data_IF_877462108087
#
_entry.id   IF_877462108087
#
_cell.length_a   1.000
_cell.length_b   1.000
_cell.length_c   1.000
_cell.angle_alpha   90.00
_cell.angle_beta   90.00
_cell.angle_gamma   90.00
#
_symmetry.space_group_name_H-M   'P 1'
#
loop_
_entity.id
_entity.type
_entity.pdbx_description
1 polymer ?
#
# COMPACT_ATOMS: atom_id res chain seq x y z
N UNK A 1 -15.00 11.01 -15.46
CA UNK A 1 -16.13 12.62 -15.69
C UNK A 1 -17.30 12.81 -16.82
N UNK A 2 -16.49 12.28 -18.01
CA UNK A 2 -17.51 12.00 -18.82
C UNK A 2 -19.22 11.70 -18.92
N UNK A 3 -19.06 10.67 -18.05
CA UNK A 3 -20.29 9.87 -18.23
C UNK A 3 -21.40 10.87 -17.19
N UNK A 4 -20.93 11.89 -16.22
CA UNK A 4 -21.65 12.25 -15.82
C UNK A 4 -22.68 13.26 -17.03
N UNK A 5 -22.20 14.14 -17.69
CA UNK A 5 -23.07 14.53 -18.79
C UNK A 5 -24.22 13.66 -19.94
N UNK A 6 -22.75 12.59 -19.92
CA UNK A 6 -23.52 11.68 -21.12
C UNK A 6 -24.48 10.50 -20.80
N UNK A 7 -23.99 9.67 -19.46
CA UNK A 7 -25.07 8.54 -19.53
C UNK A 7 -24.86 9.09 -17.43
N UNK A 8 -25.66 9.77 -16.93
CA UNK A 8 -26.12 9.80 -15.63
C UNK A 8 -26.38 8.83 -15.19
N UNK A 9 -27.38 7.42 -15.22
CA UNK A 9 -27.24 6.14 -14.71
C UNK A 9 -26.26 5.67 -14.60
N UNK A 10 -25.20 5.62 -15.63
CA UNK A 10 -24.41 5.26 -15.14
C UNK A 10 -22.94 5.24 -14.26
N UNK A 11 -22.97 7.00 -14.26
CA UNK A 11 -22.18 7.65 -13.80
C UNK A 11 -23.09 7.75 -12.29
N UNK A 12 -24.24 7.72 -11.80
CA UNK A 12 -24.66 6.95 -10.27
C UNK A 12 -24.37 5.69 -10.04
N UNK A 13 -24.25 4.82 -10.88
CA UNK A 13 -23.73 3.35 -10.27
C UNK A 13 -22.25 3.26 -10.30
N UNK A 14 -21.32 4.16 -10.82
CA UNK A 14 -20.08 4.27 -10.86
C UNK A 14 -19.63 5.05 -9.27
N UNK A 15 -20.62 6.54 -9.32
CA UNK A 15 -20.28 7.30 -7.52
C UNK A 15 -20.94 6.19 -6.49
N UNK A 16 -22.07 5.34 -6.84
CA UNK A 16 -22.28 4.53 -5.61
C UNK A 16 -21.21 3.39 -4.54
N UNK A 17 -20.87 3.07 -5.98
CA UNK A 17 -19.86 1.41 -5.45
C UNK A 17 -18.34 1.60 -6.26
N UNK A 18 -18.22 3.00 -6.09
CA UNK A 18 -16.64 2.90 -6.28
C UNK A 18 -15.34 2.40 -5.16
N UNK A 19 -16.13 2.29 -4.12
CA UNK A 19 -15.46 1.46 -2.59
C UNK A 19 -15.07 0.13 -3.63
N UNK A 20 -16.32 -0.95 -4.12
CA UNK A 20 -15.94 -2.04 -4.33
C UNK A 20 -14.69 -1.91 -5.57
N UNK A 21 -14.09 -0.90 -6.09
CA UNK A 21 -13.27 -0.99 -7.28
C UNK A 21 -11.91 -0.96 -6.38
N UNK A 22 -12.07 -0.61 -5.13
CA UNK A 22 -10.53 -0.67 -3.76
C UNK A 22 -10.72 -1.43 -3.58
N UNK A 23 -11.82 -2.57 -2.98
CA UNK A 23 -11.59 -3.52 -2.53
C UNK A 23 -11.18 -4.62 -2.88
N UNK A 24 -10.26 -5.28 -2.75
CA UNK A 24 -9.37 -6.72 -2.70
C UNK A 24 -10.29 -7.79 -3.19
N UNK A 25 -9.91 -7.74 -4.48
CA UNK A 25 -10.67 -8.40 -5.67
C UNK A 25 -10.94 -10.21 -5.34
N UNK A 26 -10.13 -10.72 -4.26
CA UNK A 26 -10.21 -12.08 -3.76
C UNK A 26 -11.24 -12.02 -2.43
N UNK A 27 -11.84 -10.61 -2.23
CA UNK A 27 -12.37 -10.29 -1.17
C UNK A 27 -13.87 -9.97 -1.45
N UNK A 28 -14.28 -9.92 -2.88
CA UNK A 28 -15.49 -9.79 -3.19
C UNK A 28 -16.10 -10.83 -3.37
N UNK A 29 -17.35 -11.09 -3.13
CA UNK A 29 -18.33 -12.46 -2.65
C UNK A 29 -18.79 -11.89 -4.38
N UNK A 30 -18.85 -13.71 -4.74
CA UNK A 30 -18.67 -14.42 -6.22
C UNK A 30 -20.01 -14.63 -6.00
N UNK A 31 -21.02 -15.56 -4.85
CA UNK A 31 -22.05 -16.10 -4.93
C UNK A 31 -23.41 -15.76 -4.35
N UNK A 32 -23.25 -15.09 -3.55
CA UNK A 32 -24.23 -14.41 -3.13
C UNK A 32 -25.07 -13.09 -3.82
N UNK A 33 -26.06 -13.81 -4.50
CA UNK A 33 -27.17 -12.32 -5.39
C UNK A 33 -27.61 -11.61 -4.18
N UNK A 34 -27.75 -10.13 -4.37
CA UNK A 34 -28.51 -9.30 -3.44
C UNK A 34 -28.84 -8.19 -4.16
N UNK A 35 -30.41 -8.24 -3.95
CA UNK A 35 -31.06 -6.93 -4.42
C UNK A 35 -29.94 -5.35 -3.89
N UNK A 36 -29.64 -4.98 -5.04
CA UNK A 36 -28.66 -3.81 -5.43
C UNK A 36 -29.50 -2.64 -5.74
N UNK A 37 -28.94 -1.32 -5.40
CA UNK A 37 -30.08 -0.31 -5.81
C UNK A 37 -28.90 -0.09 -6.88
N UNK A 38 -30.32 0.64 -8.09
CA UNK A 38 -29.37 1.45 -9.53
C UNK A 38 -29.37 0.44 -10.43
N UNK A 39 -29.70 -1.07 -10.07
CA UNK A 39 -29.75 -2.39 -10.76
C UNK A 39 -30.91 -3.09 -11.23
N UNK A 40 -31.45 -3.22 -11.85
CA UNK A 40 -32.66 -3.70 -11.78
C UNK A 40 -32.65 -5.09 -12.13
N UNK A 41 -31.52 -5.95 -11.84
CA UNK A 41 -31.39 -7.59 -11.62
C UNK A 41 -30.53 -7.53 -10.33
N UNK A 42 -30.57 -8.83 -9.49
CA UNK A 42 -30.03 -8.98 -8.66
C UNK A 42 -28.32 -9.15 -8.78
N UNK A 43 -27.15 -8.73 -8.29
CA UNK A 43 -25.78 -8.82 -8.82
C UNK A 43 -25.63 -9.07 -7.38
N UNK A 44 -23.92 -9.69 -7.72
CA UNK A 44 -23.03 -10.53 -6.67
C UNK A 44 -22.00 -9.12 -6.72
N UNK A 45 -21.49 -8.50 -5.39
CA UNK A 45 -20.36 -7.34 -5.44
C UNK A 45 -19.32 -7.54 -6.66
N UNK A 46 -18.71 -8.61 -7.22
CA UNK A 46 -17.69 -9.35 -8.18
C UNK A 46 -18.86 -9.15 -9.19
N UNK A 47 -19.72 -9.07 -9.48
CA UNK A 47 -20.42 -8.86 -10.69
C UNK A 47 -20.76 -7.21 -11.15
N UNK A 48 -20.82 -6.91 -9.70
CA UNK A 48 -21.06 -5.11 -10.19
C UNK A 48 -19.39 -4.15 -10.56
N UNK A 49 -18.13 -5.10 -9.70
CA UNK A 49 -17.33 -4.84 -10.18
C UNK A 49 -16.65 -5.03 -11.90
N UNK A 50 -17.07 -6.26 -12.42
CA UNK A 50 -16.53 -6.82 -13.68
C UNK A 50 -17.77 -5.64 -14.36
N UNK A 51 -19.39 -5.67 -14.15
CA UNK A 51 -19.47 -4.50 -14.86
C UNK A 51 -19.18 -3.04 -14.69
N UNK A 52 -18.45 -2.63 -13.86
CA UNK A 52 -18.22 -0.89 -14.03
C UNK A 52 -16.70 -1.42 -14.75
N UNK A 53 -15.89 -2.56 -14.73
CA UNK A 53 -15.03 -2.55 -15.60
C UNK A 53 -15.20 -2.34 -17.07
N UNK A 54 -16.13 -2.67 -17.40
CA UNK A 54 -16.47 -3.49 -19.27
C UNK A 54 -16.73 -2.14 -19.86
N UNK A 55 -17.14 -0.70 -19.41
CA UNK A 55 -17.45 0.45 -20.08
C UNK A 55 -16.27 0.83 -20.10
N UNK A 56 -14.72 0.90 -19.91
CA UNK A 56 -13.80 1.42 -20.13
C UNK A 56 -12.68 0.25 -19.86
N UNK A 57 -11.84 0.32 -21.05
CA UNK A 57 -10.30 -0.62 -21.02
C UNK A 57 -9.68 -0.20 -20.32
N UNK A 58 -9.05 1.52 -19.93
CA UNK A 58 -8.07 1.59 -19.26
C UNK A 58 -8.30 1.87 -17.85
N UNK A 59 -9.56 1.81 -17.16
CA UNK A 59 -10.07 1.47 -16.01
C UNK A 59 -9.55 -0.17 -15.68
N UNK A 60 -10.12 -1.14 -16.79
CA UNK A 60 -10.24 -2.30 -16.63
C UNK A 60 -8.61 -2.86 -16.24
N UNK A 61 -7.78 -2.36 -17.32
CA UNK A 61 -6.30 -2.67 -17.14
C UNK A 61 -5.70 -2.04 -15.92
N UNK A 62 -5.84 -1.23 -15.52
CA UNK A 62 -5.46 0.02 -14.55
C UNK A 62 -5.76 -0.99 -13.08
N UNK A 63 -7.02 -1.28 -12.76
CA UNK A 63 -7.80 -2.08 -11.86
C UNK A 63 -7.23 -3.33 -12.00
N UNK A 64 -6.86 -4.20 -12.64
CA UNK A 64 -6.22 -5.41 -13.10
C UNK A 64 -4.83 -5.75 -12.63
N UNK A 65 -4.22 -4.23 -13.45
CA UNK A 65 -3.08 -4.83 -12.58
C UNK A 65 -2.39 -4.03 -11.09
N UNK A 66 -3.08 -2.91 -10.77
CA UNK A 66 -3.02 -2.80 -9.08
C UNK A 66 -3.67 -3.63 -8.35
N UNK A 67 -4.47 -4.46 -8.26
CA UNK A 67 -4.99 -5.90 -7.55
C UNK A 67 -4.03 -6.81 -7.65
N UNK A 68 -3.36 -7.26 -9.07
CA UNK A 68 -2.09 -8.28 -9.14
C UNK A 68 -1.02 -8.01 -8.61
N UNK A 69 -0.44 -7.16 -8.76
CA UNK A 69 0.73 -5.91 -7.95
C UNK A 69 0.58 -6.15 -6.18
N UNK A 70 -0.89 -5.99 -5.72
CA UNK A 70 -1.12 -6.20 -4.59
C UNK A 70 -0.91 -7.64 -3.88
N UNK A 71 -1.78 -8.21 -4.86
CA UNK A 71 -1.70 -9.58 -4.10
C UNK A 71 -0.84 -10.26 -4.71
N UNK A 72 0.50 -10.24 -5.58
CA UNK A 72 1.93 -10.10 -5.44
C UNK A 72 2.59 -9.71 -4.16
N UNK A 73 2.00 -8.96 -4.03
CA UNK A 73 3.19 -7.84 -2.57
C UNK A 73 2.71 -8.81 -1.57
N UNK A 74 1.51 -9.36 -0.98
CA UNK A 74 1.11 -9.81 -0.26
C UNK A 74 1.15 -11.38 0.17
N UNK A 75 1.71 -11.60 -0.74
CA UNK A 75 2.01 -13.19 -0.80
C UNK A 75 3.60 -13.07 -1.37
N UNK A 76 4.32 -12.46 -0.83
CA UNK A 76 5.90 -12.41 -1.38
C UNK A 76 5.76 -13.29 -2.27
N UNK A 77 5.05 -13.18 -3.55
CA UNK A 77 5.28 -13.76 -5.23
C UNK A 77 5.79 -13.10 -5.67
N UNK A 78 7.15 -13.11 -5.68
CA UNK A 78 8.07 -11.88 -6.59
C UNK A 78 8.11 -12.91 -8.35
N UNK A 79 7.85 -13.87 -8.90
CA UNK A 79 7.34 -13.75 -10.40
C UNK A 79 6.59 -13.28 -10.59
N UNK A 80 4.89 -13.75 -9.90
CA UNK A 80 4.19 -13.00 -10.45
C UNK A 80 4.17 -11.53 -10.19
N UNK A 81 5.43 -10.40 -9.29
CA UNK A 81 5.28 -9.36 -9.07
C UNK A 81 5.96 -8.78 -10.39
N UNK A 82 7.03 -9.68 -10.64
CA UNK A 82 8.39 -9.22 -11.86
C UNK A 82 7.28 -9.52 -13.03
N UNK A 83 6.61 -10.41 -13.65
CA UNK A 83 6.19 -10.72 -14.60
C UNK A 83 4.85 -9.62 -14.96
N UNK A 84 3.94 -8.95 -14.03
CA UNK A 84 3.22 -8.25 -14.06
C UNK A 84 3.51 -6.84 -13.89
N UNK A 85 5.06 -6.46 -13.37
CA UNK A 85 5.65 -5.16 -13.49
C UNK A 85 6.00 -4.90 -15.05
N UNK A 86 6.47 -5.71 -15.76
CA UNK A 86 6.78 -6.31 -17.34
C UNK A 86 5.78 -6.07 -18.36
N UNK A 87 4.78 -6.40 -18.11
CA UNK A 87 3.65 -6.97 -18.79
C UNK A 87 2.62 -5.48 -18.90
N UNK A 88 3.11 -4.28 -18.02
CA UNK A 88 2.70 -3.10 -18.16
C UNK A 88 2.80 -2.23 -19.00
N UNK A 89 1.85 -1.47 -20.09
CA UNK A 89 2.35 -0.94 -21.01
C UNK A 89 1.46 0.71 -20.26
N UNK A 90 2.34 1.44 -20.21
CA UNK A 90 1.95 2.72 -20.17
C UNK A 90 1.00 3.55 -20.52
N UNK A 91 0.79 3.37 -21.93
CA UNK A 91 -0.75 3.43 -22.35
C UNK A 91 -1.88 3.34 -22.26
N UNK A 92 -1.92 2.02 -21.43
CA UNK A 92 -2.73 1.44 -21.29
C UNK A 92 -3.32 1.31 -19.65
N UNK A 93 -2.80 2.37 -18.57
CA UNK A 93 -2.93 2.49 -17.76
C UNK A 93 -3.37 3.56 -17.14
N UNK A 94 -4.06 4.58 -16.28
CA UNK A 94 -4.56 5.60 -15.60
C UNK A 94 -2.65 6.71 -15.38
N UNK A 95 -3.05 8.02 -15.78
CA UNK A 95 -1.56 8.47 -16.05
C UNK A 95 -1.01 8.81 -14.87
N UNK A 96 -2.06 8.69 -13.33
CA UNK A 96 -1.51 8.68 -11.81
C UNK A 96 -0.56 7.23 -11.72
N UNK A 97 -1.51 6.46 -12.17
CA UNK A 97 -0.63 5.12 -11.97
C UNK A 97 0.76 4.81 -12.74
N UNK A 98 0.77 5.36 -13.81
CA UNK A 98 1.88 5.38 -14.47
C UNK A 98 3.31 5.88 -13.84
N UNK A 99 3.32 6.80 -12.92
CA UNK A 99 4.25 7.50 -11.84
C UNK A 99 4.29 6.24 -11.14
N UNK A 100 3.43 6.07 -10.43
CA UNK A 100 4.20 4.95 -9.31
C UNK A 100 4.74 3.69 -9.96
N UNK A 101 4.26 3.51 -11.03
CA UNK A 101 4.69 1.85 -11.91
C UNK A 101 6.23 2.45 -12.22
N UNK A 102 6.79 3.25 -12.59
CA UNK A 102 7.99 4.17 -13.34
C UNK A 102 8.89 3.99 -11.59
N UNK A 103 8.26 4.52 -10.58
CA UNK A 103 8.76 4.34 -9.37
C UNK A 103 9.40 2.92 -8.92
N UNK A 104 8.08 2.33 -9.36
CA UNK A 104 8.34 0.39 -8.69
C UNK A 104 9.15 -0.04 -9.71
N UNK A 105 9.12 0.15 -11.14
CA UNK A 105 11.01 -0.41 -12.05
C UNK A 105 11.67 -0.14 -11.97
N UNK A 106 12.02 2.05 -11.19
CA UNK A 106 13.91 2.16 -10.98
C UNK A 106 14.00 1.21 -9.78
N UNK A 107 13.07 1.03 -8.66
CA UNK A 107 13.64 0.53 -7.28
C UNK A 107 12.78 -1.24 -7.50
N UNK A 108 12.92 -1.50 -8.63
CA UNK A 108 12.80 -3.17 -8.59
C UNK A 108 13.48 -4.31 -7.96
N UNK A 109 14.67 -3.81 -7.92
CA UNK A 109 15.43 -4.90 -7.27
C UNK A 109 15.31 -4.56 -5.88
N UNK A 110 15.57 -3.43 -5.53
CA UNK A 110 15.06 -3.31 -3.73
C UNK A 110 13.85 -3.82 -3.45
N UNK A 111 12.41 -3.89 -4.06
CA UNK A 111 11.14 -4.32 -3.76
C UNK A 111 11.65 -5.88 -3.79
N UNK A 112 12.45 -6.28 -4.59
CA UNK A 112 12.49 -8.06 -4.63
C UNK A 112 13.28 -8.39 -3.25
N UNK A 113 14.19 -7.43 -2.99
CA UNK A 113 14.84 -7.92 -1.68
C UNK A 113 13.50 -7.41 -0.39
N UNK A 114 13.03 -6.80 -0.37
CA UNK A 114 11.90 -6.89 0.82
C UNK A 114 11.14 -8.01 0.42
N UNK A 115 10.79 -8.84 -0.93
CA UNK A 115 9.73 -10.00 -1.01
C UNK A 115 10.69 -11.44 -0.27
N UNK A 116 12.07 -11.13 -0.44
CA UNK A 116 12.84 -12.15 0.00
C UNK A 116 12.92 -12.18 1.20
N UNK A 117 13.54 -10.91 2.09
CA UNK A 117 13.63 -10.68 3.44
C UNK A 117 11.84 -10.65 4.35
N UNK A 118 11.40 -11.45 4.22
CA UNK A 118 10.17 -11.01 4.60
C UNK A 118 10.08 -10.83 6.47
N UNK A 119 11.14 -11.60 6.87
CA UNK A 119 11.12 -11.41 8.61
C UNK A 119 11.35 -9.57 9.30
N UNK A 120 11.90 -9.04 8.21
CA UNK A 120 12.71 -7.57 8.13
C UNK A 120 11.19 -6.44 8.51
N UNK A 121 10.89 -5.60 9.33
CA UNK A 121 9.68 -5.25 9.89
C UNK A 121 10.33 -3.42 9.56
N UNK A 122 9.12 -2.87 9.05
CA UNK A 122 9.46 -1.25 9.27
C UNK A 122 9.05 -0.80 10.76
N UNK A 123 8.82 -1.65 11.90
CA UNK A 123 9.01 -1.70 12.79
C UNK A 123 10.10 -0.50 13.42
N UNK A 124 10.97 -1.12 13.56
CA UNK A 124 12.31 -0.69 14.61
C UNK A 124 12.58 0.74 13.85
N UNK A 125 12.44 0.96 11.80
CA UNK A 125 12.76 2.40 11.57
C UNK A 125 11.37 3.20 11.48
N UNK A 126 10.17 3.08 11.62
CA UNK A 126 9.24 3.53 12.48
C UNK A 126 9.06 4.37 13.70
N UNK A 127 9.80 3.64 14.69
CA UNK A 127 9.99 3.15 15.85
C UNK A 127 11.07 5.04 16.25
N UNK A 128 12.02 4.90 14.95
CA UNK A 128 13.19 5.77 15.30
C UNK A 128 12.98 6.80 14.50
N UNK A 129 12.01 7.03 13.61
CA UNK A 129 11.37 8.35 12.74
C UNK A 129 10.53 8.68 13.73
N UNK A 130 9.24 8.28 14.61
CA UNK A 130 8.51 8.92 15.59
C UNK A 130 9.05 9.66 16.42
N UNK A 131 10.36 9.21 17.66
CA UNK A 131 11.25 9.73 18.52
C UNK A 131 12.04 10.51 17.95
N UNK A 132 12.35 10.85 16.57
CA UNK A 132 12.84 11.81 15.87
C UNK A 132 11.76 13.06 15.83
N UNK A 133 11.08 12.53 15.33
CA UNK A 133 9.33 13.40 15.09
C UNK A 133 9.16 14.16 17.04
N UNK A 134 8.98 13.32 18.43
CA UNK A 134 8.64 13.70 18.87
C UNK A 134 9.74 15.02 19.34
N UNK A 135 11.12 14.08 19.27
CA UNK A 135 11.78 15.44 19.83
C UNK A 135 12.15 16.87 19.11
N UNK A 136 11.30 16.65 17.47
CA UNK A 136 11.50 17.96 16.93
C UNK A 136 10.31 18.65 17.84
N UNK A 137 9.28 18.20 17.45
CA UNK A 137 7.68 18.62 18.56
C UNK A 137 7.76 19.26 19.73
N UNK A 138 8.66 18.51 20.70
CA UNK A 138 8.77 18.77 22.46
C UNK A 138 9.81 19.79 22.48
N UNK A 139 10.95 20.27 21.33
CA UNK A 139 11.92 21.12 21.25
C UNK A 139 11.29 22.83 20.78
N UNK A 140 9.97 22.33 19.99
CA UNK A 140 10.00 23.73 19.13
C UNK A 140 10.18 23.96 17.70
N UNK A 141 10.86 22.89 17.48
CA UNK A 141 11.78 22.77 15.91
C UNK A 141 13.42 23.30 16.47
N UNK A 142 14.12 22.83 15.71
CA UNK A 142 15.50 23.28 16.37
C UNK A 142 16.40 24.20 14.87
N UNK A 143 17.07 25.48 15.23
CA UNK A 143 17.36 26.14 14.40
C UNK A 143 19.16 25.44 13.90
N UNK A 144 19.51 25.04 14.21
CA UNK A 144 20.82 24.36 14.27
C UNK A 144 20.42 22.53 14.05
N UNK A 145 20.89 21.97 12.53
CA UNK A 145 21.13 20.68 12.80
C UNK A 145 21.76 19.62 13.88
N UNK A 146 23.09 20.11 13.49
CA UNK A 146 24.07 19.57 14.17
C UNK A 146 23.82 19.51 16.07
N UNK A 147 22.70 20.30 16.67
CA UNK A 147 22.26 20.56 17.85
C UNK A 147 20.82 19.27 17.91
N UNK A 148 20.09 19.59 16.74
CA UNK A 148 19.09 18.44 16.65
C UNK A 148 20.09 16.87 16.49
N UNK A 149 20.72 16.61 15.82
CA UNK A 149 21.18 15.55 15.35
C UNK A 149 21.98 14.97 16.78
N UNK A 150 22.43 15.69 17.82
CA UNK A 150 23.73 14.96 19.04
C UNK A 150 22.12 15.10 19.81
N UNK A 151 20.87 15.89 20.06
CA UNK A 151 19.61 15.65 20.87
C UNK A 151 19.26 14.34 20.29
N UNK A 152 19.30 13.78 19.15
CA UNK A 152 18.71 12.36 18.49
C UNK A 152 19.19 11.15 19.16
N UNK A 153 20.87 11.35 18.82
CA UNK A 153 21.72 9.96 18.95
C UNK A 153 21.63 10.30 20.83
N UNK A 154 21.71 10.95 21.58
CA UNK A 154 21.79 11.27 22.98
C UNK A 154 20.52 10.59 23.50
N UNK A 155 19.31 10.39 23.10
CA UNK A 155 18.32 10.31 23.36
C UNK A 155 17.40 8.96 22.98
N UNK A 156 18.19 8.64 21.61
CA UNK A 156 17.84 6.90 21.02
C UNK A 156 18.47 5.68 22.08
N UNK A 157 19.95 6.48 22.51
CA UNK A 157 20.67 4.69 22.61
C UNK A 157 21.86 4.35 21.36
N UNK A 158 21.58 4.97 20.18
CA UNK A 158 21.75 4.07 18.80
C UNK A 158 23.27 3.86 18.83
N UNK A 159 24.17 4.41 20.01
CA UNK A 159 25.36 4.22 19.94
C UNK A 159 26.27 4.04 21.42
N UNK A 160 25.28 3.91 22.31
CA UNK A 160 25.48 3.41 24.00
C UNK A 160 25.85 2.48 24.14
N UNK A 161 27.04 1.70 24.65
CA UNK A 161 28.12 0.69 24.50
C UNK A 161 26.99 -0.12 25.62
N UNK A 162 26.84 -1.48 25.18
CA UNK A 162 25.71 -2.23 26.23
C UNK A 162 26.12 -2.41 27.38
N UNK A 163 25.41 -2.01 28.42
CA UNK A 163 25.69 -2.06 30.00
C UNK A 163 25.84 -3.71 29.64
N UNK A 164 26.79 -4.37 30.34
CA UNK A 164 26.95 -6.01 30.35
C UNK A 164 25.74 -6.19 31.52
N UNK A 165 24.58 -6.85 31.15
CA UNK A 165 23.80 -7.29 32.20
C UNK A 165 24.75 -8.39 33.53
N UNK A 166 25.15 -7.79 34.51
CA UNK A 166 25.50 -8.68 35.76
C UNK A 166 24.13 -9.31 35.97
N UNK A 167 23.88 -10.63 35.29
CA UNK A 167 23.26 -11.15 36.16
C UNK A 167 23.63 -12.15 37.61
N UNK A 168 23.52 -11.08 38.65
CA UNK A 168 23.57 -11.20 40.05
C UNK A 168 23.06 -12.58 40.22
N UNK A 169 23.61 -13.86 40.10
CA UNK A 169 23.52 -14.94 40.82
C UNK A 169 23.11 -14.95 42.09
N UNK A 170 21.90 -14.76 42.92
CA UNK A 170 21.92 -15.14 44.17
C UNK A 170 22.57 -16.84 44.34
N UNK A 171 23.61 -16.69 44.88
CA UNK A 171 24.09 -18.21 45.96
C UNK A 171 22.87 -18.00 46.69
N UNK A 172 21.86 -19.08 46.90
CA UNK A 172 21.20 -19.44 47.66
C UNK A 172 22.25 -20.41 48.94
N UNK A 173 22.18 -19.69 49.78
CA UNK A 173 23.20 -20.41 51.00
C UNK A 173 22.45 -22.00 51.37
#
# INVERSE_FOLDING_TARGET
>A
NTFRNNDRPLYNKYKRYWKLLLKPYEQLEMFEYNKVPLFKQWKTTKGIVDFLLDFDDKLLNTHHYVHQLRYALKENDEQLYTSTIQAITMGNIAPKLQISIRTLKNYHDMVLNTLEYSNLTNGPLEGINNKIKLIKRVSFGYRNFTNLRNRIILCTRLFSSNPKKEIKQLKAA
#
